data_IF_373517279314
#
_entry.id   IF_373517279314
#
_cell.length_a   1.000
_cell.length_b   1.000
_cell.length_c   1.000
_cell.angle_alpha   90.00
_cell.angle_beta   90.00
_cell.angle_gamma   90.00
#
_symmetry.space_group_name_H-M   'P 1'
#
loop_
_entity.id
_entity.type
_entity.pdbx_description
1 polymer ?
#
# COMPACT_ATOMS: atom_id res chain seq x y z
N UNK A 1 3.61 8.00 17.70
CA UNK A 1 4.01 6.29 18.07
C UNK A 1 5.49 6.21 17.35
N UNK A 2 5.55 5.59 15.89
CA UNK A 2 6.76 5.60 14.99
C UNK A 2 7.37 6.17 14.78
N UNK A 3 7.18 7.50 14.49
CA UNK A 3 8.04 8.65 13.85
C UNK A 3 8.52 9.14 15.31
N UNK A 4 7.48 8.95 16.37
CA UNK A 4 7.99 9.73 17.61
C UNK A 4 9.51 9.31 18.36
N UNK A 5 9.69 7.85 17.91
CA UNK A 5 11.13 7.46 18.55
C UNK A 5 11.97 7.67 17.44
N UNK A 6 11.88 8.10 16.31
CA UNK A 6 12.92 8.94 15.40
C UNK A 6 13.59 9.97 16.03
N UNK A 7 14.73 9.94 16.29
CA UNK A 7 15.25 10.67 17.39
C UNK A 7 15.88 11.80 16.38
N UNK A 8 15.21 11.96 15.38
CA UNK A 8 15.14 13.94 14.74
C UNK A 8 13.89 14.48 14.54
N UNK A 9 12.61 13.72 14.76
CA UNK A 9 11.60 14.57 14.34
C UNK A 9 11.21 14.28 12.85
N UNK A 10 11.72 13.82 12.58
CA UNK A 10 12.08 13.59 11.08
C UNK A 10 10.87 12.53 10.92
N UNK A 11 9.58 12.76 9.54
CA UNK A 11 8.69 11.82 9.14
C UNK A 11 9.33 11.12 7.77
N UNK A 12 9.22 9.77 8.10
CA UNK A 12 9.66 9.18 6.74
C UNK A 12 8.38 9.66 5.58
N UNK A 13 9.26 9.84 4.70
CA UNK A 13 8.11 10.00 3.58
C UNK A 13 7.28 9.02 2.94
N UNK A 14 5.92 9.40 2.63
CA UNK A 14 4.92 7.96 2.43
C UNK A 14 4.31 8.78 1.23
N UNK A 15 4.47 9.79 0.61
CA UNK A 15 3.82 9.95 -0.27
C UNK A 15 3.72 8.83 -1.67
N UNK A 16 2.64 8.71 -2.19
CA UNK A 16 2.29 8.10 -3.58
C UNK A 16 1.46 8.65 -4.54
N UNK A 17 1.60 8.15 -5.59
CA UNK A 17 1.34 8.91 -6.82
C UNK A 17 0.53 8.25 -7.94
N UNK A 18 -0.55 7.67 -7.33
CA UNK A 18 -1.66 7.34 -8.07
C UNK A 18 -2.43 7.83 -9.63
N UNK A 19 -1.82 6.95 -10.73
CA UNK A 19 -2.11 7.39 -12.15
C UNK A 19 -3.60 6.37 -12.77
N UNK A 20 -4.63 6.78 -12.86
CA UNK A 20 -5.70 5.68 -13.08
C UNK A 20 -6.06 6.20 -15.13
N UNK A 21 -5.59 5.58 -16.09
CA UNK A 21 -6.04 6.52 -17.25
C UNK A 21 -7.54 5.60 -17.56
N UNK A 22 -8.34 6.63 -17.72
CA UNK A 22 -9.99 6.29 -18.12
C UNK A 22 -10.41 5.50 -18.95
N UNK A 23 -11.27 4.78 -19.13
CA UNK A 23 -11.40 3.59 -20.10
C UNK A 23 -11.49 4.42 -21.80
N UNK A 24 -11.80 5.67 -22.21
CA UNK A 24 -11.93 6.64 -23.17
C UNK A 24 -9.85 6.82 -23.88
N UNK A 25 -9.03 6.75 -22.60
CA UNK A 25 -7.81 6.87 -23.03
C UNK A 25 -8.02 8.57 -23.47
N UNK A 26 -8.46 9.22 -23.24
CA UNK A 26 -8.56 10.82 -23.07
C UNK A 26 -8.29 11.20 -21.89
N UNK A 27 -8.34 10.85 -20.71
CA UNK A 27 -7.91 11.48 -19.58
C UNK A 27 -7.58 10.75 -18.66
N UNK A 28 -6.22 11.53 -17.71
CA UNK A 28 -5.97 9.97 -16.44
C UNK A 28 -6.39 11.28 -15.32
N UNK A 29 -7.34 10.07 -14.31
CA UNK A 29 -7.51 10.70 -12.62
C UNK A 29 -6.01 10.45 -11.98
N UNK A 30 -5.92 11.35 -11.97
CA UNK A 30 -4.28 11.86 -10.79
C UNK A 30 -4.50 11.77 -9.22
N UNK A 31 -4.10 10.84 -8.29
CA UNK A 31 -4.19 10.96 -6.78
C UNK A 31 -2.84 10.86 -6.45
N UNK A 32 -2.95 12.09 -5.75
CA UNK A 32 -1.77 12.37 -4.51
C UNK A 32 -1.99 11.75 -3.18
N UNK A 33 -2.01 10.59 -2.62
CA UNK A 33 -1.95 10.04 -1.02
C UNK A 33 -0.36 10.29 -0.36
N UNK A 34 -0.94 10.82 0.24
CA UNK A 34 0.52 11.10 1.28
C UNK A 34 0.44 10.84 2.81
N UNK A 35 0.96 9.87 3.33
CA UNK A 35 0.60 8.98 4.25
C UNK A 35 1.62 9.75 5.48
N UNK A 36 2.58 10.87 5.19
CA UNK A 36 3.97 10.75 6.17
C UNK A 36 3.28 11.44 7.20
N UNK A 37 2.81 12.56 7.30
CA UNK A 37 1.94 12.65 8.61
C UNK A 37 0.79 12.23 9.43
N UNK A 38 0.06 11.75 8.45
CA UNK A 38 -0.89 11.30 8.55
C UNK A 38 -1.60 10.23 7.45
N UNK A 39 -1.30 9.44 8.46
CA UNK A 39 -1.89 8.01 7.63
C UNK A 39 -2.47 6.34 8.68
N UNK A 40 -2.29 5.09 7.40
CA UNK A 40 -3.06 4.12 7.94
C UNK A 40 -1.34 3.01 8.13
N UNK A 41 -1.37 1.98 8.69
CA UNK A 41 -0.44 1.13 8.10
C UNK A 41 0.16 1.09 7.16
N UNK A 42 -0.33 1.00 6.07
CA UNK A 42 0.08 1.00 5.18
C UNK A 42 0.93 1.77 4.26
N UNK A 43 1.34 2.91 5.10
CA UNK A 43 2.52 3.82 4.50
C UNK A 43 3.99 3.23 5.46
N UNK A 44 3.39 2.14 5.83
CA UNK A 44 5.07 1.24 6.08
C UNK A 44 4.89 0.10 5.50
N UNK A 45 4.18 -0.18 4.27
CA UNK A 45 4.61 -1.45 3.60
C UNK A 45 5.94 -0.98 2.69
N UNK A 46 6.30 -2.03 2.58
CA UNK A 46 8.16 -1.57 1.79
C UNK A 46 7.79 -2.36 0.61
N UNK A 47 8.59 -1.44 -0.32
CA UNK A 47 8.73 -1.79 -1.87
C UNK A 47 9.56 -3.07 -1.99
N UNK A 48 8.78 -4.37 -3.37
CA UNK A 48 9.54 -5.58 -3.83
C UNK A 48 9.35 -5.28 -4.95
N UNK A 49 10.47 -5.41 -5.52
CA UNK A 49 11.14 -5.42 -7.41
C UNK A 49 10.60 -6.16 -8.12
N UNK A 50 10.44 -7.25 -7.84
CA UNK A 50 9.59 -8.57 -8.47
C UNK A 50 8.47 -8.59 -8.13
N UNK A 51 7.67 -7.57 -7.57
CA UNK A 51 6.03 -7.76 -7.59
C UNK A 51 5.87 -7.33 -6.28
N UNK A 52 6.48 -8.26 -4.84
CA UNK A 52 6.05 -8.59 -3.65
C UNK A 52 4.55 -9.51 -3.80
N UNK A 53 4.41 -9.47 -2.74
CA UNK A 53 3.26 -10.36 -2.46
C UNK A 53 1.91 -10.11 -1.98
N UNK A 54 1.57 -8.68 -2.58
CA UNK A 54 0.69 -7.84 -2.41
C UNK A 54 0.35 -7.10 -3.50
N UNK A 55 -1.25 -7.33 -4.52
CA UNK A 55 -1.86 -6.99 -5.29
C UNK A 55 -2.26 -5.16 -5.19
N UNK A 56 -1.77 -3.86 -5.69
CA UNK A 56 -2.97 -2.75 -5.55
C UNK A 56 -3.58 -2.55 -6.16
N UNK A 57 -4.97 -2.74 -5.81
CA UNK A 57 -6.32 -1.84 -6.33
C UNK A 57 -6.88 -1.01 -6.30
N UNK A 58 -7.20 0.03 -7.68
CA UNK A 58 -8.11 0.41 -6.82
C UNK A 58 -9.40 0.53 -6.73
N UNK A 59 -10.38 0.20 -5.97
CA UNK A 59 -11.57 0.18 -4.93
C UNK A 59 -12.60 1.21 -5.11
N UNK A 60 -13.68 0.85 -6.02
CA UNK A 60 -14.71 2.18 -6.25
C UNK A 60 -15.31 1.62 -5.21
N UNK A 61 -16.61 2.60 -4.99
CA UNK A 61 -17.56 2.48 -3.87
C UNK A 61 -18.66 3.63 -4.42
N UNK A 62 -19.93 3.22 -4.20
CA UNK A 62 -20.89 4.18 -4.65
C UNK A 62 -20.93 4.93 -3.93
N UNK A 63 -21.16 6.14 -3.94
CA UNK A 63 -20.68 7.52 -3.58
C UNK A 63 -19.72 8.05 -3.65
N UNK A 64 -18.83 7.18 -3.64
CA UNK A 64 -16.97 8.03 -3.18
C UNK A 64 -17.17 8.52 -4.48
N UNK A 65 -16.60 9.69 -4.39
CA UNK A 65 -15.69 11.00 -5.72
C UNK A 65 -14.72 10.39 -5.91
N UNK A 66 -13.42 9.58 -4.82
CA UNK A 66 -12.65 9.16 -5.26
C UNK A 66 -11.90 7.47 -4.92
N UNK A 67 -11.84 6.98 -5.68
CA UNK A 67 -11.43 5.42 -5.17
C UNK A 67 -10.61 5.19 -4.21
N UNK A 68 -10.52 4.21 -3.26
CA UNK A 68 -9.81 4.07 -2.75
C UNK A 68 -8.39 3.02 -3.66
N UNK A 69 -7.23 3.48 -2.78
CA UNK A 69 -6.30 2.41 -2.96
C UNK A 69 -6.42 1.13 -1.90
N UNK A 70 -6.38 -0.35 -2.37
CA UNK A 70 -6.52 -1.41 -1.58
C UNK A 70 -5.41 -2.33 -2.42
N UNK A 71 -5.05 -2.84 -0.74
CA UNK A 71 -3.88 -4.05 -1.04
C UNK A 71 -4.55 -5.27 -0.76
N UNK A 72 -4.76 -6.61 -1.60
CA UNK A 72 -4.58 -7.89 -1.70
C UNK A 72 -3.51 -8.72 -1.58
N UNK A 73 -3.55 -9.96 -0.91
CA UNK A 73 -2.38 -11.07 -1.22
C UNK A 73 -2.84 -11.62 -2.88
N UNK A 74 -1.10 -11.05 -3.08
CA UNK A 74 -1.12 -12.00 -4.45
C UNK A 74 -0.98 -13.43 -4.60
N UNK A 75 -0.23 -14.20 -3.01
CA UNK A 75 -0.31 -15.15 -2.66
C UNK A 75 -0.62 -15.71 -1.88
N UNK A 76 -0.26 -16.58 -1.00
CA UNK A 76 -0.06 -17.06 0.19
C UNK A 76 1.18 -16.54 1.16
N UNK A 77 1.01 -15.91 2.19
CA UNK A 77 1.79 -14.65 2.88
C UNK A 77 2.25 -15.96 4.32
N UNK A 78 3.09 -16.66 4.42
CA UNK A 78 3.70 -16.90 5.70
C UNK A 78 3.62 -15.78 7.28
N UNK A 79 3.32 -16.69 8.29
CA UNK A 79 3.68 -15.93 9.34
C UNK A 79 5.26 -15.06 9.62
N UNK A 80 5.74 -14.12 9.77
CA UNK A 80 6.71 -13.07 9.97
C UNK A 80 7.41 -13.21 8.29
N UNK A 81 6.44 -13.10 7.13
CA UNK A 81 6.87 -12.96 6.06
C UNK A 81 6.56 -11.42 5.87
N UNK A 82 7.39 -10.73 5.35
CA UNK A 82 7.35 -9.25 5.21
C UNK A 82 5.93 -8.92 3.66
N UNK A 83 5.21 -7.97 4.44
CA UNK A 83 4.78 -7.69 3.39
C UNK A 83 5.37 -6.41 2.20
N UNK A 84 5.39 -6.73 1.15
CA UNK A 84 5.45 -5.75 -0.36
C UNK A 84 4.95 -5.63 -1.28
N UNK A 85 4.90 -4.63 -2.12
CA UNK A 85 4.19 -4.38 -3.48
C UNK A 85 5.56 -3.29 -4.10
N UNK A 86 4.61 -3.08 -5.58
CA UNK A 86 5.57 -2.71 -6.37
C UNK A 86 5.19 -1.02 -6.03
N UNK A 87 6.35 -0.30 -6.10
CA UNK A 87 6.02 1.06 -5.55
C UNK A 87 5.96 2.20 -7.39
N UNK A 88 6.41 1.15 -8.31
CA UNK A 88 6.61 1.18 -9.67
C UNK A 88 5.12 1.02 -10.60
N UNK A 89 5.05 1.63 -11.55
CA UNK A 89 3.79 1.06 -12.80
C UNK A 89 2.78 0.15 -12.45
N UNK A 90 1.45 0.29 -11.96
CA UNK A 90 0.39 -0.66 -12.51
C UNK A 90 -0.10 -0.67 -13.82
N UNK A 91 0.85 -1.78 -14.83
CA UNK A 91 -0.08 -1.36 -16.07
C UNK A 91 1.60 -1.89 -16.98
N UNK A 92 1.82 -2.94 -17.25
CA UNK A 92 2.67 -3.67 -18.42
C UNK A 92 3.90 -3.02 -18.54
N UNK A 93 5.16 -3.80 -18.07
CA UNK A 93 6.47 -4.02 -18.80
C UNK A 93 6.98 -2.80 -18.47
N UNK A 94 8.42 -3.35 -17.74
CA UNK A 94 9.79 -2.84 -17.66
C UNK A 94 9.82 -1.89 -16.23
N UNK A 95 10.92 -2.33 -15.71
CA UNK A 95 11.72 -2.03 -14.73
C UNK A 95 12.14 -0.95 -14.79
N UNK A 96 11.76 0.25 -13.73
CA UNK A 96 12.81 1.82 -13.09
C UNK A 96 12.93 1.61 -11.76
N UNK A 97 13.39 1.18 -11.33
CA UNK A 97 14.82 1.68 -9.76
C UNK A 97 14.90 2.67 -9.96
N UNK A 98 14.46 3.58 -8.83
CA UNK A 98 14.97 5.15 -7.91
C UNK A 98 13.96 4.64 -6.99
N UNK A 99 14.59 4.44 -5.78
CA UNK A 99 14.01 3.76 -4.44
C UNK A 99 14.58 4.95 -3.86
N UNK A 100 13.63 5.30 -2.28
CA UNK A 100 14.00 6.30 -1.51
C UNK A 100 13.32 5.95 -0.25
N UNK A 101 12.98 5.28 0.28
CA UNK A 101 12.34 4.98 1.97
C UNK A 101 13.28 3.70 2.07
N UNK A 102 14.03 3.84 3.30
CA UNK A 102 14.56 3.14 4.10
C UNK A 102 13.98 2.61 5.85
N UNK A 103 14.32 0.75 5.14
CA UNK A 103 14.07 0.02 6.50
C UNK A 103 12.87 0.14 7.46
N UNK A 104 13.07 -1.48 7.56
CA UNK A 104 12.63 -1.92 9.18
C UNK A 104 11.39 -1.76 9.85
N UNK A 105 10.82 -2.74 10.73
CA UNK A 105 9.84 -3.32 11.64
C UNK A 105 8.47 -3.29 11.05
N UNK A 106 7.97 -4.39 10.56
CA UNK A 106 6.07 -4.63 11.21
C UNK A 106 6.59 -6.11 11.66
N UNK A 107 7.54 -6.92 12.67
CA UNK A 107 7.00 -7.30 13.49
C UNK A 107 6.69 -6.58 15.03
N UNK A 108 5.36 -6.46 15.16
CA UNK A 108 4.36 -7.32 15.99
C UNK A 108 2.88 -7.25 15.15
N UNK A 109 2.80 -6.59 14.52
CA UNK A 109 1.15 -5.82 15.05
C UNK A 109 0.21 -5.88 13.47
N UNK A 110 0.49 -6.78 12.45
CA UNK A 110 0.14 -7.14 11.11
C UNK A 110 -0.95 -8.47 11.75
N UNK A 111 -0.63 -8.93 12.57
CA UNK A 111 -1.30 -10.56 13.16
C UNK A 111 -2.63 -10.04 13.98
N UNK A 112 -2.68 -9.12 14.78
CA UNK A 112 -4.20 -8.57 15.11
C UNK A 112 -5.17 -8.14 14.45
N UNK A 113 -4.99 -7.46 13.42
CA UNK A 113 -6.10 -6.72 12.29
C UNK A 113 -6.89 -7.84 11.26
N UNK A 114 -5.62 -8.93 10.96
CA UNK A 114 -6.10 -9.78 9.54
C UNK A 114 -6.92 -10.55 10.59
N UNK A 115 -6.77 -11.00 11.54
CA UNK A 115 -7.55 -12.02 12.05
C UNK A 115 -9.24 -11.86 12.30
N UNK A 116 -9.67 -10.25 12.62
CA UNK A 116 -10.86 -9.96 12.07
C UNK A 116 -11.42 -9.93 11.10
N UNK A 117 -10.61 -10.42 9.91
CA UNK A 117 -11.10 -10.13 8.51
C UNK A 117 -11.76 -11.47 8.19
N UNK A 118 -11.12 -13.46 9.09
CA UNK A 118 -11.73 -14.48 8.90
C UNK A 118 -12.48 -14.70 9.72
N UNK A 119 -13.19 -14.05 10.60
CA UNK A 119 -14.61 -14.46 11.61
C UNK A 119 -15.89 -13.65 11.05
N UNK A 120 -16.01 -12.74 10.33
CA UNK A 120 -16.98 -12.53 9.89
C UNK A 120 -17.49 -12.53 7.98
N UNK A 121 -16.85 -13.68 7.37
CA UNK A 121 -17.34 -14.26 5.80
C UNK A 121 -17.71 -15.76 6.55
N UNK A 122 -18.17 -16.17 7.06
CA UNK A 122 -18.80 -17.01 8.14
C UNK A 122 -20.33 -17.30 8.01
N UNK A 123 -20.88 -16.13 8.02
CA UNK A 123 -22.34 -15.49 8.73
C UNK A 123 -22.42 -13.89 7.91
N UNK A 124 -22.84 -14.10 6.68
CA UNK A 124 -24.11 -13.33 6.02
C UNK A 124 -23.84 -12.81 4.70
#
# INVERSE_FOLDING_TARGET
MYDELSSGGRYSSALLVVREHLPSGKACLRMNIDGTRIGNVARFINHSCDGGNLLTVLVRSSGALLPRLSFFASKNIQEDEELTFSYGILGLGKRACLASVAALVVLEFCLQKILDCSEHQVYQ
#
